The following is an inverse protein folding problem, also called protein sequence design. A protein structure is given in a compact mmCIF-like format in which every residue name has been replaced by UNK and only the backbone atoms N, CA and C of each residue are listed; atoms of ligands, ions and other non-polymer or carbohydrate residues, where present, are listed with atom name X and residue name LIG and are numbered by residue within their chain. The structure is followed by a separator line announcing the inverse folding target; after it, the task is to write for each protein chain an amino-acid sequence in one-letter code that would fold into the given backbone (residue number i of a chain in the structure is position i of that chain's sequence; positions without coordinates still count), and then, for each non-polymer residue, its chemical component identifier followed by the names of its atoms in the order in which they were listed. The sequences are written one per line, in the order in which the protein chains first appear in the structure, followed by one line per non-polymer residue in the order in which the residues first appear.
data_IF_308616453361
#
_entry.id   IF_308616453361
#
_cell.length_a   1.000
_cell.length_b   1.000
_cell.length_c   1.000
_cell.angle_alpha   90.00
_cell.angle_beta   90.00
_cell.angle_gamma   90.00
#
_symmetry.space_group_name_H-M   'P 1'
#
loop_
_entity.id
_entity.type
_entity.pdbx_description
1 polymer ?
#
# COMPACT_ATOMS: atom_id res chain seq x y z
N UNK A 1 28.49 -24.85 23.79
CA UNK A 1 28.06 -23.76 22.90
C UNK A 1 26.58 -23.76 23.32
N UNK A 2 25.97 -22.66 23.58
CA UNK A 2 24.74 -21.68 23.39
C UNK A 2 23.80 -22.32 22.24
N UNK A 3 22.47 -23.04 22.38
CA UNK A 3 21.78 -23.30 20.99
C UNK A 3 20.78 -22.05 21.20
N UNK A 4 20.40 -21.65 20.24
CA UNK A 4 18.59 -20.40 20.12
C UNK A 4 17.73 -21.02 20.69
N UNK A 5 16.80 -21.01 21.77
CA UNK A 5 15.85 -22.20 21.74
C UNK A 5 14.16 -21.07 21.15
N UNK A 6 14.59 -20.02 21.17
CA UNK A 6 13.31 -19.24 20.90
C UNK A 6 12.97 -18.03 20.50
N UNK A 7 14.41 -17.45 20.65
CA UNK A 7 14.36 -15.98 19.69
C UNK A 7 15.79 -15.82 18.61
N UNK A 8 15.18 -15.19 17.98
CA UNK A 8 16.06 -14.62 16.91
C UNK A 8 16.49 -15.52 15.50
N UNK A 9 16.00 -16.28 15.22
CA UNK A 9 14.53 -17.08 13.80
C UNK A 9 14.07 -15.92 13.10
N UNK A 10 14.28 -15.70 12.04
CA UNK A 10 14.00 -15.08 11.04
C UNK A 10 12.36 -15.06 11.11
N UNK A 11 11.98 -16.33 10.85
CA UNK A 11 10.48 -16.45 11.30
C UNK A 11 9.83 -16.65 12.21
N UNK A 12 10.76 -16.72 13.85
CA UNK A 12 9.75 -16.38 14.99
C UNK A 12 8.98 -15.61 14.86
N UNK A 13 9.09 -13.95 14.38
CA UNK A 13 7.91 -13.15 14.43
C UNK A 13 6.66 -13.56 13.72
N UNK A 14 6.58 -14.26 12.63
CA UNK A 14 5.68 -14.84 11.68
C UNK A 14 5.40 -15.91 12.27
N UNK A 15 5.82 -16.64 12.82
CA UNK A 15 5.40 -18.10 13.38
C UNK A 15 4.27 -17.69 14.91
N UNK A 16 5.36 -16.94 15.72
CA UNK A 16 4.22 -16.29 17.21
C UNK A 16 2.83 -15.95 16.38
N UNK A 17 3.05 -15.01 15.31
CA UNK A 17 2.07 -13.91 15.01
C UNK A 17 0.85 -14.93 14.70
N UNK A 18 1.16 -15.88 13.63
CA UNK A 18 0.03 -16.77 13.27
C UNK A 18 -0.47 -17.54 14.39
N UNK A 19 0.54 -17.82 15.24
CA UNK A 19 -0.15 -18.84 16.55
C UNK A 19 -0.79 -18.12 17.67
N UNK A 20 -0.36 -16.87 17.87
CA UNK A 20 -1.32 -16.37 18.60
C UNK A 20 -2.37 -15.61 17.67
N UNK A 21 -2.80 -15.44 16.45
CA UNK A 21 -3.74 -14.92 15.84
C UNK A 21 -4.92 -16.42 15.75
N UNK A 22 -4.49 -17.81 15.98
CA UNK A 22 -5.34 -18.75 16.12
C UNK A 22 -5.93 -18.62 17.36
N UNK A 23 -4.78 -18.42 18.44
CA UNK A 23 -5.60 -18.31 19.88
C UNK A 23 -6.39 -17.41 20.25
N UNK A 24 -5.99 -16.19 19.17
CA UNK A 24 -7.58 -15.13 19.39
C UNK A 24 -8.86 -15.56 18.37
N UNK A 25 -8.65 -15.70 17.36
CA UNK A 25 -9.66 -16.41 16.68
C UNK A 25 -11.63 -16.58 16.96
N UNK A 26 -11.33 -17.38 17.40
CA UNK A 26 -12.31 -18.35 19.31
C UNK A 26 -12.76 -16.92 19.32
N UNK A 27 -12.14 -16.07 19.61
CA UNK A 27 -12.35 -14.65 20.75
C UNK A 27 -13.24 -13.75 19.89
N UNK A 28 -12.50 -13.81 18.50
CA UNK A 28 -13.11 -12.87 17.58
C UNK A 28 -14.55 -13.11 16.46
N UNK A 29 -14.57 -14.45 16.79
CA UNK A 29 -15.96 -14.93 16.71
C UNK A 29 -17.23 -14.90 17.63
N UNK A 30 -16.62 -15.24 18.76
CA UNK A 30 -17.85 -14.81 19.82
C UNK A 30 -18.09 -13.59 20.23
N UNK A 31 -17.21 -12.66 19.79
CA UNK A 31 -17.33 -11.24 20.20
C UNK A 31 -16.87 -10.15 18.84
N UNK A 32 -17.79 -10.53 17.94
CA UNK A 32 -18.06 -9.35 16.27
C UNK A 32 -17.94 -8.31 16.34
N UNK A 33 -18.61 -7.73 17.67
CA UNK A 33 -18.63 -6.41 17.71
C UNK A 33 -17.18 -5.04 18.58
N UNK A 34 -16.21 -6.51 18.71
CA UNK A 34 -14.91 -5.75 19.33
C UNK A 34 -13.79 -5.59 18.78
N UNK A 35 -12.82 -4.68 18.52
CA UNK A 35 -11.83 -4.75 17.81
C UNK A 35 -10.52 -5.53 18.79
N UNK A 36 -10.19 -6.66 18.03
CA UNK A 36 -9.35 -7.24 18.85
C UNK A 36 -7.78 -6.95 17.60
N UNK A 37 -7.18 -6.71 17.81
CA UNK A 37 -5.95 -6.62 16.75
C UNK A 37 -4.75 -6.61 17.86
N UNK A 38 -3.70 -7.64 17.18
CA UNK A 38 -2.72 -8.37 17.50
C UNK A 38 -1.51 -8.12 16.74
N UNK A 39 -0.14 -7.42 17.39
CA UNK A 39 0.61 -6.95 16.54
C UNK A 39 2.11 -7.49 17.35
N UNK A 40 2.82 -8.47 17.02
CA UNK A 40 4.09 -9.18 17.86
C UNK A 40 3.83 -9.02 18.91
N UNK A 41 4.06 -8.28 20.40
CA UNK A 41 3.63 -8.61 21.32
C UNK A 41 2.17 -8.05 21.94
N UNK A 42 2.11 -6.99 21.42
CA UNK A 42 1.12 -6.14 21.51
C UNK A 42 -0.28 -6.29 21.42
N UNK A 43 -1.22 -6.60 22.17
CA UNK A 43 -2.99 -6.52 22.13
C UNK A 43 -3.48 -5.83 21.96
N UNK A 44 -4.11 -4.93 21.01
CA UNK A 44 -5.61 -3.68 21.56
C UNK A 44 -6.56 -4.26 21.49
N UNK A 45 -7.32 -4.08 22.46
CA UNK A 45 -9.09 -4.40 22.63
C UNK A 45 -10.04 -3.37 22.95
N UNK A 46 -10.66 -3.20 21.80
CA UNK A 46 -11.51 -1.73 21.53
C UNK A 46 -12.95 -2.19 21.58
N UNK A 47 -14.22 -1.70 22.32
CA UNK A 47 -15.61 -2.14 21.81
C UNK A 47 -16.26 -0.73 22.36
N UNK A 48 -17.79 -0.57 22.37
CA UNK A 48 -18.17 -0.22 22.42
C UNK A 48 -18.65 0.83 23.84
N UNK A 49 -18.54 -0.74 24.95
CA UNK A 49 -18.90 -0.03 26.48
C UNK A 49 -17.29 -0.47 27.24
N UNK A 50 -17.11 -0.14 28.47
CA UNK A 50 -16.60 -1.04 29.41
C UNK A 50 -16.81 -2.32 30.10
N UNK A 51 -18.12 -2.59 30.37
CA UNK A 51 -18.78 -3.43 30.75
C UNK A 51 -18.71 -4.88 29.32
N UNK A 52 -18.31 -4.62 28.08
CA UNK A 52 -18.28 -5.00 27.34
C UNK A 52 -16.63 -5.43 27.07
N UNK A 53 -16.03 -4.50 27.05
CA UNK A 53 -14.48 -4.53 27.18
C UNK A 53 -14.20 -5.36 28.48
N UNK A 54 -14.50 -5.22 29.38
CA UNK A 54 -13.82 -6.25 30.89
C UNK A 54 -14.31 -7.79 30.16
N UNK A 55 -15.42 -7.79 29.98
CA UNK A 55 -15.95 -9.83 29.21
C UNK A 55 -15.01 -9.82 28.61
N UNK A 56 -14.68 -9.04 27.23
CA UNK A 56 -13.82 -9.37 26.19
C UNK A 56 -12.63 -9.66 26.66
N UNK A 57 -11.59 -8.44 27.43
CA UNK A 57 -10.25 -8.75 28.21
C UNK A 57 -10.17 -9.82 28.55
N UNK A 58 -11.27 -10.30 30.17
CA UNK A 58 -10.90 -11.35 30.79
C UNK A 58 -11.02 -12.86 29.98
N UNK A 59 -11.63 -12.88 28.80
CA UNK A 59 -11.69 -13.75 27.75
C UNK A 59 -10.55 -13.87 26.79
N UNK A 60 -9.62 -12.97 26.64
CA UNK A 60 -8.74 -12.60 25.82
C UNK A 60 -7.35 -12.95 26.84
N UNK A 61 -7.49 -12.81 28.20
CA UNK A 61 -6.85 -13.31 29.06
C UNK A 61 -6.70 -14.70 29.10
N UNK A 62 -7.85 -14.94 29.68
CA UNK A 62 -7.70 -16.78 29.67
C UNK A 62 -7.39 -17.66 28.81
N UNK A 63 -7.83 -17.17 27.51
CA UNK A 63 -7.29 -18.51 25.83
C UNK A 63 -5.65 -17.67 26.22
N UNK A 64 -5.06 -16.68 26.11
CA UNK A 64 -3.68 -16.60 25.76
C UNK A 64 -3.22 -17.07 26.97
N UNK A 65 -3.50 -16.97 28.61
CA UNK A 65 -2.67 -17.76 29.73
C UNK A 65 -2.95 -19.53 29.25
N UNK A 66 -4.47 -20.42 29.08
CA UNK A 66 -4.56 -21.51 28.77
C UNK A 66 -3.68 -22.23 27.43
N UNK A 67 -3.19 -21.07 26.84
CA UNK A 67 -1.64 -21.64 25.86
C UNK A 67 -0.49 -21.55 26.44
N UNK A 68 -0.35 -20.81 27.97
CA UNK A 68 0.74 -20.64 28.09
C UNK A 68 1.26 -18.98 28.52
N UNK A 69 0.81 -18.43 27.55
CA UNK A 69 1.49 -17.18 27.46
C UNK A 69 0.74 -16.03 29.01
N UNK A 70 2.02 -15.77 29.53
CA UNK A 70 2.02 -14.37 30.55
C UNK A 70 1.17 -12.78 30.07
N UNK A 71 0.19 -12.46 30.13
CA UNK A 71 0.16 -11.29 30.24
C UNK A 71 0.89 -10.30 31.16
N UNK A 72 1.58 -9.63 31.20
CA UNK A 72 1.84 -8.14 32.11
C UNK A 72 1.15 -7.16 32.13
N UNK A 73 0.74 -7.90 33.35
CA UNK A 73 -0.97 -6.87 34.06
C UNK A 73 -0.37 -5.40 33.97
N UNK A 74 0.72 -5.47 35.13
CA UNK A 74 1.59 -3.99 35.05
C UNK A 74 1.60 -3.41 33.52
N UNK A 75 1.45 -3.62 31.95
CA UNK A 75 1.66 -3.03 31.24
C UNK A 75 -0.22 -2.66 30.73
N UNK A 76 -1.01 -3.30 31.43
CA UNK A 76 -2.16 -2.64 30.58
C UNK A 76 -2.67 -1.71 30.73
N UNK A 77 -2.78 -0.60 29.69
CA UNK A 77 -2.84 0.60 29.73
C UNK A 77 -4.53 0.69 29.69
N UNK A 78 -5.38 0.82 30.74
CA UNK A 78 -6.97 1.19 31.60
C UNK A 78 -7.70 2.67 31.00
N UNK A 79 -6.85 3.77 31.29
CA UNK A 79 -7.58 5.15 31.44
C UNK A 79 -6.21 5.54 29.79
N UNK A 80 -7.06 6.36 29.21
CA UNK A 80 -6.59 7.40 27.88
C UNK A 80 -5.52 8.31 28.91
N UNK A 81 -4.72 8.76 27.73
CA UNK A 81 -4.65 8.50 26.44
C UNK A 81 -3.58 6.85 26.40
N UNK A 82 -3.76 6.34 25.43
CA UNK A 82 -3.23 5.10 25.75
C UNK A 82 -2.22 5.37 24.78
N UNK A 83 -1.14 4.31 24.55
CA UNK A 83 0.04 4.46 23.80
C UNK A 83 0.04 2.66 23.04
N UNK A 84 0.20 3.04 21.54
CA UNK A 84 0.32 1.86 20.52
C UNK A 84 1.07 2.41 19.46
N UNK A 85 1.64 1.57 18.99
CA UNK A 85 2.87 1.36 17.74
C UNK A 85 3.35 2.55 17.83
N UNK A 86 3.84 3.32 18.55
CA UNK A 86 4.36 5.08 18.32
C UNK A 86 3.35 5.90 18.59
N UNK A 87 1.94 5.78 18.53
CA UNK A 87 0.88 6.46 18.60
C UNK A 87 0.43 6.59 19.54
N UNK A 88 0.26 8.05 20.47
CA UNK A 88 -0.74 8.33 21.46
C UNK A 88 -1.79 8.43 20.92
N UNK A 89 -3.28 7.78 21.57
CA UNK A 89 -4.48 7.73 21.02
C UNK A 89 -5.56 8.11 22.40
N UNK A 90 -5.99 9.49 22.10
CA UNK A 90 -6.70 9.91 22.97
C UNK A 90 -8.43 9.17 22.32
N UNK A 91 -9.42 9.69 22.94
CA UNK A 91 -11.09 9.32 22.64
C UNK A 91 -11.21 9.93 21.23
N UNK A 92 -10.71 10.86 20.75
CA UNK A 92 -11.56 11.72 19.65
C UNK A 92 -10.19 11.87 18.76
N UNK A 93 -8.89 11.13 18.83
CA UNK A 93 -7.66 12.07 18.16
C UNK A 93 -6.68 11.24 18.25
N UNK A 94 -5.80 11.20 17.34
CA UNK A 94 -4.14 10.15 17.33
C UNK A 94 -3.05 11.64 17.04
N UNK A 95 -2.42 11.17 17.79
CA UNK A 95 -0.77 12.13 17.63
C UNK A 95 0.30 11.31 17.64
N UNK A 96 1.15 11.79 16.94
CA UNK A 96 2.46 10.81 17.41
C UNK A 96 3.20 10.73 19.08
N UNK A 97 3.54 9.52 19.47
CA UNK A 97 4.01 9.74 20.50
C UNK A 97 5.41 10.72 20.33
N UNK A 98 5.47 11.23 21.17
CA UNK A 98 6.63 12.55 21.71
C UNK A 98 7.90 12.12 21.25
N UNK A 99 8.00 13.10 19.49
CA UNK A 99 9.15 12.49 18.56
C UNK A 99 10.25 13.34 18.73
N UNK A 100 11.37 13.35 19.74
CA UNK A 100 12.43 14.49 19.80
C UNK A 100 13.82 13.91 18.81
N UNK A 101 13.19 15.53 18.03
CA UNK A 101 13.46 15.71 16.53
C UNK A 101 14.66 16.77 17.13
N UNK A 102 15.65 15.59 16.91
CA UNK A 102 17.20 16.23 16.79
C UNK A 102 17.46 17.44 16.05
N UNK A 103 17.60 18.52 16.92
CA UNK A 103 17.74 19.62 15.72
C UNK A 103 18.52 20.29 15.06
N UNK A 104 19.88 19.58 15.33
CA UNK A 104 21.12 19.49 14.66
C UNK A 104 21.75 18.68 14.21
N UNK A 105 21.20 17.88 13.05
CA UNK A 105 22.19 16.22 12.56
C UNK A 105 23.37 17.04 12.15
N UNK A 106 24.54 16.12 12.42
CA UNK A 106 25.95 16.73 12.24
C UNK A 106 26.17 15.77 11.17
N UNK A 107 25.84 14.91 11.09
CA UNK A 107 26.27 13.51 9.70
C UNK A 107 25.05 13.06 9.00
N UNK A 108 25.46 12.45 7.71
CA UNK A 108 24.22 12.04 6.85
C UNK A 108 23.65 10.81 7.42
N UNK A 109 24.37 10.32 8.65
CA UNK A 109 23.57 9.17 9.38
C UNK A 109 22.23 9.56 10.68
N UNK A 110 22.75 11.10 10.78
CA UNK A 110 21.82 11.75 11.29
C UNK A 110 20.54 12.64 11.04
N UNK A 111 21.19 12.72 9.74
CA UNK A 111 19.99 13.23 8.78
C UNK A 111 19.21 12.24 8.13
N UNK A 112 19.94 11.39 8.26
CA UNK A 112 18.70 10.35 7.61
C UNK A 112 17.79 9.41 8.59
N UNK A 113 18.48 9.52 10.05
CA UNK A 113 17.65 9.45 11.27
C UNK A 113 16.33 10.31 11.39
N UNK A 114 16.55 11.38 10.87
CA UNK A 114 15.63 12.54 11.77
C UNK A 114 14.16 12.58 10.29
N UNK A 115 14.78 12.59 8.80
CA UNK A 115 14.26 12.45 7.48
C UNK A 115 13.20 11.39 8.26
N UNK A 116 13.76 10.06 8.19
CA UNK A 116 13.05 9.17 8.43
C UNK A 116 11.61 9.54 9.83
N UNK A 117 11.85 9.79 10.56
CA UNK A 117 11.21 10.00 11.52
C UNK A 117 10.09 10.82 11.40
N UNK A 118 10.62 11.96 10.70
CA UNK A 118 9.46 13.51 10.15
C UNK A 118 8.68 12.61 8.96
N UNK A 119 9.47 11.56 8.01
CA UNK A 119 8.33 11.38 7.30
C UNK A 119 6.97 10.64 7.69
N UNK A 120 7.66 9.45 8.52
CA UNK A 120 6.58 8.77 9.56
C UNK A 120 5.10 9.58 9.64
N UNK A 121 5.62 11.02 10.16
CA UNK A 121 4.49 11.77 11.23
C UNK A 121 3.46 12.50 9.84
N UNK A 122 4.20 12.97 8.75
CA UNK A 122 3.87 13.31 7.77
C UNK A 122 2.34 13.30 7.59
N UNK A 123 1.55 12.26 7.49
CA UNK A 123 0.34 11.92 7.06
C UNK A 123 -0.91 12.01 7.97
N UNK A 124 -0.19 12.29 9.03
CA UNK A 124 -0.62 12.30 10.47
C UNK A 124 -0.81 14.20 10.64
N UNK A 125 0.26 14.80 10.60
CA UNK A 125 0.46 16.29 10.61
C UNK A 125 0.49 17.27 9.41
N UNK A 126 -0.02 16.62 8.13
CA UNK A 126 -0.15 17.54 6.46
C UNK A 126 0.93 18.26 6.28
N UNK A 127 2.07 18.09 6.71
CA UNK A 127 3.42 18.47 6.63
C UNK A 127 4.10 17.38 5.22
N UNK A 128 3.93 18.83 4.20
CA UNK A 128 4.13 18.36 2.47
C UNK A 128 5.35 18.46 1.98
N UNK A 129 5.74 17.20 1.03
CA UNK A 129 7.45 17.09 0.29
C UNK A 129 7.93 18.80 0.01
N UNK A 130 6.81 20.07 -0.05
CA UNK A 130 7.77 21.00 -0.28
C UNK A 130 8.20 21.46 1.18
N UNK A 131 7.33 21.36 2.35
CA UNK A 131 8.06 21.69 3.14
C UNK A 131 9.47 21.37 3.63
N UNK A 132 9.45 19.97 3.42
CA UNK A 132 10.77 19.14 3.25
C UNK A 132 11.42 19.30 2.30
N UNK A 133 11.39 19.47 1.61
CA UNK A 133 12.66 19.84 0.17
C UNK A 133 13.71 20.70 0.75
N UNK A 134 14.09 21.49 1.43
CA UNK A 134 14.86 21.93 1.87
C UNK A 134 15.85 21.02 2.79
N UNK A 135 15.39 20.31 3.55
CA UNK A 135 16.21 18.90 4.76
C UNK A 135 16.42 18.09 3.73
N UNK A 136 15.42 17.75 2.54
CA UNK A 136 15.69 16.29 1.32
C UNK A 136 17.17 16.65 0.80
N UNK A 137 16.80 18.02 0.63
CA UNK A 137 18.17 18.65 -0.36
C UNK A 137 19.37 17.95 0.09
N UNK A 138 19.96 18.27 1.37
CA UNK A 138 20.87 17.64 2.13
C UNK A 138 20.72 16.55 2.04
N UNK A 139 20.36 15.54 2.01
CA UNK A 139 20.48 14.04 1.47
C UNK A 139 21.76 13.96 0.23
N UNK A 140 21.58 14.93 -0.96
CA UNK A 140 22.06 14.92 -2.45
C UNK A 140 23.56 14.93 -1.72
N UNK A 141 24.41 14.25 -1.82
CA UNK A 141 25.92 14.30 -1.36
C UNK A 141 26.63 13.41 -1.48
N UNK A 142 27.75 12.76 -1.00
CA UNK A 142 28.48 11.92 -0.59
C UNK A 142 27.70 10.51 0.25
N UNK A 143 27.96 9.47 0.15
CA UNK A 143 26.54 8.59 0.27
C UNK A 143 27.11 7.78 1.60
N UNK A 144 28.36 8.59 2.10
CA UNK A 144 29.27 7.71 2.73
C UNK A 144 28.13 8.31 4.39
N UNK A 145 28.02 7.70 5.39
CA UNK A 145 27.23 7.72 6.20
C UNK A 145 27.42 8.82 7.66
N UNK A 146 28.85 8.17 7.67
CA UNK A 146 29.27 9.83 8.69
C UNK A 146 30.04 10.54 7.86
N UNK A 147 29.97 11.24 6.49
CA UNK A 147 30.27 12.24 5.86
C UNK A 147 29.48 13.61 7.12
N UNK A 148 30.09 15.25 7.19
CA UNK A 148 29.53 16.13 7.84
C UNK A 148 28.27 16.42 6.69
N UNK A 149 27.72 16.99 7.67
CA UNK A 149 26.64 17.92 6.90
C UNK A 149 26.66 19.06 7.53
N UNK A 150 26.21 20.19 6.83
CA UNK A 150 25.67 21.82 7.96
C UNK A 150 24.38 21.73 7.32
N UNK A 151 23.49 22.33 8.64
CA UNK A 151 22.27 22.33 8.12
C UNK A 151 21.68 24.14 7.47
N UNK A 152 21.14 24.18 6.90
CA UNK A 152 21.40 25.13 6.24
C UNK A 152 20.31 25.86 6.43
N UNK A 153 19.79 27.99 6.56
CA UNK A 153 18.74 28.20 7.36
C UNK A 153 17.61 27.52 6.93
N UNK A 154 17.46 27.53 5.31
CA UNK A 154 15.97 26.82 5.05
C UNK A 154 15.75 25.29 5.67
N UNK A 155 15.91 24.64 6.03
CA UNK A 155 16.06 23.37 6.66
C UNK A 155 15.86 23.27 7.79
N UNK A 156 16.26 24.12 8.61
CA UNK A 156 15.85 24.65 9.79
C UNK A 156 14.75 24.93 10.16
N UNK A 157 14.23 25.83 9.01
CA UNK A 157 13.04 26.48 9.26
C UNK A 157 11.93 25.63 8.99
N UNK A 158 12.10 24.22 8.37
CA UNK A 158 11.34 23.37 8.12
C UNK A 158 11.44 22.22 9.06
N UNK A 159 12.55 21.88 10.14
CA UNK A 159 12.31 20.88 10.95
C UNK A 159 11.52 22.17 12.40
N UNK A 160 11.53 23.27 12.35
CA UNK A 160 10.57 24.38 12.92
C UNK A 160 9.11 24.15 12.93
N UNK A 161 8.99 24.09 11.90
CA UNK A 161 7.68 24.14 11.23
C UNK A 161 6.88 22.56 11.35
N UNK A 162 7.80 21.55 11.28
CA UNK A 162 7.57 20.29 12.14
C UNK A 162 7.31 20.05 13.29
N UNK A 163 7.87 20.96 13.92
CA UNK A 163 8.05 20.55 15.82
C UNK A 163 6.64 21.13 15.88
N UNK A 164 6.09 22.57 15.12
CA UNK A 164 4.79 23.45 15.67
C UNK A 164 4.03 22.48 14.98
N UNK A 165 4.26 21.87 13.85
CA UNK A 165 3.11 20.96 13.37
C UNK A 165 2.73 19.95 14.38
N UNK A 166 3.82 19.07 15.52
CA UNK A 166 3.62 18.15 16.18
C UNK A 166 2.90 18.83 17.35
N UNK A 167 2.97 20.16 17.63
CA UNK A 167 2.39 20.52 19.13
C UNK A 167 0.82 20.61 18.71
N UNK A 168 0.64 21.39 17.58
CA UNK A 168 -0.92 21.67 17.18
C UNK A 168 -1.35 21.05 16.45
N UNK A 169 -1.38 19.94 15.63
CA UNK A 169 -2.08 19.09 14.86
C UNK A 169 -2.73 17.84 15.78
N UNK A 170 -3.58 17.50 15.29
CA UNK A 170 -3.85 16.15 15.42
C UNK A 170 -4.76 15.38 14.42
N UNK A 171 -4.40 14.11 14.37
CA UNK A 171 -5.66 13.50 13.29
C UNK A 171 -6.61 12.56 14.40
N UNK A 172 -8.03 12.60 13.70
CA UNK A 172 -9.16 12.43 14.04
C UNK A 172 -9.62 10.89 13.84
N UNK A 173 -10.10 10.01 14.56
CA UNK A 173 -10.73 8.91 14.94
C UNK A 173 -11.63 8.79 13.40
N UNK A 174 -12.12 7.59 12.53
CA UNK A 174 -12.97 7.60 11.78
C UNK A 174 -14.06 7.36 12.47
N UNK A 175 -15.47 8.19 12.25
CA UNK A 175 -16.77 7.64 12.77
C UNK A 175 -17.29 6.60 11.90
N UNK A 176 -18.01 5.40 12.23
CA UNK A 176 -18.38 5.06 10.91
C UNK A 176 -20.06 5.10 10.64
N UNK A 177 -20.26 5.98 11.38
CA UNK A 177 -21.93 6.56 10.69
C UNK A 177 -21.51 8.15 10.01
N UNK A 178 -20.27 8.58 9.69
CA UNK A 178 -20.24 9.56 8.75
C UNK A 178 -19.53 8.74 7.26
N UNK A 179 -19.60 9.76 6.29
CA UNK A 179 -18.66 9.15 4.52
C UNK A 179 -17.40 9.12 4.52
N UNK A 180 -16.36 8.46 4.54
CA UNK A 180 -15.14 9.15 3.54
C UNK A 180 -14.79 9.96 2.79
N UNK A 181 -14.61 10.54 2.76
CA UNK A 181 -14.58 11.73 1.88
C UNK A 181 -12.35 11.97 1.03
N UNK A 182 -12.61 12.87 0.22
CA UNK A 182 -10.83 11.98 -0.24
C UNK A 182 -11.32 13.89 -0.91
N UNK A 183 -10.26 14.74 -0.65
CA UNK A 183 -9.75 16.13 -1.64
C UNK A 183 -8.70 15.89 -2.06
N UNK A 184 -8.41 16.44 -3.07
CA UNK A 184 -7.19 16.57 -3.48
C UNK A 184 -6.93 18.21 -3.64
N UNK A 185 -6.07 18.65 -3.13
CA UNK A 185 -5.83 20.20 -2.84
C UNK A 185 -4.07 20.88 -3.15
N UNK A 186 -3.78 21.66 -3.45
CA UNK A 186 -2.41 22.22 -3.94
C UNK A 186 -2.40 22.64 -5.56
N UNK A 187 -1.38 23.01 -6.00
CA UNK A 187 -1.03 23.45 -7.19
C UNK A 187 -0.40 22.66 -7.82
N UNK A 188 -0.24 22.97 -9.40
CA UNK A 188 0.92 21.89 -10.02
C UNK A 188 2.13 22.64 -9.37
N UNK A 189 3.31 21.66 -9.86
CA UNK A 189 3.42 20.28 -10.06
C UNK A 189 3.29 19.53 -8.44
N UNK A 190 2.57 20.25 -7.64
CA UNK A 190 2.22 19.81 -6.24
C UNK A 190 1.35 19.24 -6.02
N UNK A 191 0.75 18.88 -6.47
CA UNK A 191 -0.74 17.95 -5.33
C UNK A 191 -0.63 17.12 -4.13
N UNK A 192 -1.59 17.48 -3.47
CA UNK A 192 -1.29 16.46 -1.96
C UNK A 192 -3.06 15.53 -1.83
N UNK A 193 -3.63 14.82 -1.31
CA UNK A 193 -4.38 14.41 -0.80
C UNK A 193 -4.83 14.96 0.40
N UNK A 194 -6.09 14.40 1.12
CA UNK A 194 -6.47 14.67 2.12
C UNK A 194 -7.82 13.85 2.35
N UNK A 195 -7.77 12.74 3.33
CA UNK A 195 -9.00 11.89 3.59
C UNK A 195 -9.56 12.75 5.28
N UNK A 196 -10.58 12.50 4.78
CA UNK A 196 -11.30 13.42 5.95
C UNK A 196 -12.90 12.59 5.96
N UNK A 197 -13.70 13.29 7.33
CA UNK A 197 -15.22 13.46 7.61
C UNK A 197 -15.43 14.43 7.35
N UNK A 198 -16.92 14.80 7.31
CA UNK A 198 -17.59 15.91 7.77
C UNK A 198 -18.60 15.48 8.69
N UNK A 199 -18.34 16.50 9.63
CA UNK A 199 -19.35 16.10 10.77
C UNK A 199 -20.40 18.01 11.33
N UNK A 200 -21.39 17.66 10.68
CA UNK A 200 -22.21 19.00 10.78
C UNK A 200 -22.22 19.68 12.19
N UNK A 201 -22.40 18.54 12.87
CA UNK A 201 -22.49 19.18 14.85
C UNK A 201 -21.83 19.49 15.15
N UNK A 202 -20.18 19.68 15.04
CA UNK A 202 -19.33 19.84 15.39
C UNK A 202 -18.93 21.82 15.13
N UNK A 203 -18.20 22.30 16.06
CA UNK A 203 -18.07 24.06 15.73
C UNK A 203 -17.08 24.07 14.45
N UNK A 204 -15.44 22.62 14.43
CA UNK A 204 -14.77 22.52 13.24
C UNK A 204 -15.38 21.63 12.48
N UNK A 205 -16.21 21.73 11.42
CA UNK A 205 -16.99 20.07 10.83
C UNK A 205 -16.45 19.35 10.26
N UNK A 206 -14.68 19.88 10.63
CA UNK A 206 -13.68 19.15 9.36
C UNK A 206 -13.16 18.14 10.55
N UNK A 207 -13.41 16.63 10.18
CA UNK A 207 -12.44 15.63 10.78
C UNK A 207 -11.76 15.07 9.73
N UNK A 208 -10.15 15.56 10.24
CA UNK A 208 -9.31 15.20 9.13
C UNK A 208 -8.97 13.67 9.68
N UNK A 209 -8.67 12.58 8.36
CA UNK A 209 -8.22 11.52 9.23
C UNK A 209 -6.71 11.40 8.61
N UNK A 210 -6.50 11.49 7.25
CA UNK A 210 -4.43 11.18 6.66
C UNK A 210 -4.63 12.18 5.55
N UNK A 211 -3.05 12.69 5.74
CA UNK A 211 -2.70 13.29 4.66
C UNK A 211 -2.60 12.56 3.48
N UNK A 212 -2.57 12.21 2.34
CA UNK A 212 -2.23 11.81 1.14
C UNK A 212 -0.90 12.37 0.20
N UNK A 213 0.32 11.82 0.36
CA UNK A 213 1.44 12.62 -0.22
C UNK A 213 1.67 11.80 -1.23
N UNK A 214 2.57 12.35 -2.59
CA UNK A 214 3.05 11.88 -3.37
C UNK A 214 4.25 11.64 -3.45
N UNK A 215 5.10 10.84 -4.18
CA UNK A 215 6.31 10.35 -3.96
C UNK A 215 7.34 11.28 -4.18
N UNK A 216 8.44 12.05 -3.18
CA UNK A 216 9.36 12.83 -3.20
C UNK A 216 9.81 12.43 -4.54
N UNK A 217 9.95 11.54 -4.95
CA UNK A 217 11.28 11.09 -6.16
C UNK A 217 11.07 11.47 -7.00
N UNK A 218 12.04 12.16 -8.27
CA UNK A 218 11.86 13.22 -8.88
C UNK A 218 11.76 12.05 -10.23
N UNK A 219 10.45 12.41 -10.78
CA UNK A 219 10.06 11.40 -12.08
C UNK A 219 10.72 11.80 -13.41
N UNK A 220 11.65 10.53 -14.23
CA UNK A 220 12.06 10.88 -15.43
C UNK A 220 11.56 11.53 -16.38
N UNK A 221 10.42 11.45 -16.38
CA UNK A 221 9.11 11.81 -17.51
C UNK A 221 8.59 13.11 -16.66
N UNK A 222 8.17 13.99 -17.64
CA UNK A 222 7.30 15.14 -17.71
C UNK A 222 6.41 14.36 -17.31
N UNK A 223 5.05 14.59 -16.39
CA UNK A 223 3.95 14.14 -15.91
C UNK A 223 2.78 15.26 -15.46
N UNK A 224 1.47 14.86 -16.44
CA UNK A 224 0.92 15.69 -16.41
C UNK A 224 0.30 16.34 -14.77
N UNK A 225 -0.57 17.20 -14.77
CA UNK A 225 -1.02 17.73 -13.33
C UNK A 225 -2.44 16.51 -13.49
N UNK A 226 -3.07 16.11 -14.20
CA UNK A 226 -4.00 15.29 -14.29
C UNK A 226 -3.64 13.25 -14.19
N UNK A 227 -2.01 13.17 -14.29
CA UNK A 227 -2.04 12.03 -13.78
C UNK A 227 -1.43 12.03 -12.45
N UNK A 228 -1.07 13.13 -11.88
CA UNK A 228 -0.71 13.30 -10.58
C UNK A 228 -2.07 13.45 -9.77
N UNK A 229 -2.90 13.79 -10.28
CA UNK A 229 -4.55 13.81 -9.30
C UNK A 229 -4.50 12.84 -9.67
N UNK A 230 -4.67 11.61 -11.16
CA UNK A 230 -4.95 10.19 -10.85
C UNK A 230 -4.23 9.16 -10.04
N UNK A 231 -2.89 9.20 -9.77
CA UNK A 231 -1.79 8.43 -8.52
C UNK A 231 -2.20 9.23 -7.11
N UNK A 232 -2.77 10.48 -6.64
CA UNK A 232 -3.15 10.43 -5.61
C UNK A 232 -4.69 9.77 -5.30
N UNK A 233 -5.53 9.81 -6.65
CA UNK A 233 -6.51 8.98 -5.79
C UNK A 233 -6.42 7.31 -6.00
N UNK A 234 -5.64 6.61 -6.73
CA UNK A 234 -5.47 5.08 -6.88
C UNK A 234 -4.54 4.86 -5.88
N UNK A 235 -3.92 6.12 -5.19
CA UNK A 235 -3.03 5.80 -3.83
C UNK A 235 -4.49 5.90 -3.02
N UNK A 236 -4.81 6.74 -2.48
CA UNK A 236 -5.71 7.30 -1.08
C UNK A 236 -7.05 6.09 -1.39
N UNK A 237 -7.14 5.43 -2.58
CA UNK A 237 -7.97 4.20 -2.62
C UNK A 237 -7.90 3.01 -2.49
N UNK A 238 -6.72 2.97 -3.01
CA UNK A 238 -5.79 1.32 -2.26
C UNK A 238 -5.94 1.44 -0.84
N UNK A 239 -4.95 2.01 -0.01
CA UNK A 239 -4.72 2.60 1.30
C UNK A 239 -5.83 2.52 1.91
N UNK A 240 -7.20 2.85 1.80
CA UNK A 240 -7.82 2.74 2.45
C UNK A 240 -9.19 1.13 2.09
N UNK A 241 -9.30 0.63 0.91
CA UNK A 241 -9.41 -1.08 0.24
C UNK A 241 -8.50 -1.72 1.39
N UNK A 242 -7.55 -1.68 1.66
CA UNK A 242 -6.32 -2.28 2.22
C UNK A 242 -6.43 -2.58 3.71
N UNK A 243 -6.75 -1.49 4.53
CA UNK A 243 -6.96 -1.10 5.98
C UNK A 243 -8.12 -1.55 6.56
N UNK A 244 -9.11 -0.81 5.63
CA UNK A 244 -10.78 -0.56 6.38
C UNK A 244 -11.50 -1.45 5.38
N UNK A 245 -11.06 -1.97 4.01
CA UNK A 245 -12.34 -2.36 3.68
C UNK A 245 -13.49 -1.78 3.16
N UNK A 246 -13.40 -0.19 3.44
CA UNK A 246 -14.46 0.99 3.33
C UNK A 246 -13.59 1.44 1.95
N UNK A 247 -14.34 1.80 1.05
CA UNK A 247 -14.30 3.00 -0.25
C UNK A 247 -14.71 4.29 -0.10
N UNK A 248 -13.82 5.56 -0.49
CA UNK A 248 -14.28 6.81 -0.91
C UNK A 248 -15.72 6.82 -0.88
N UNK A 249 -16.58 7.74 -0.27
CA UNK A 249 -17.63 7.93 -0.90
C UNK A 249 -18.01 9.08 -1.79
N UNK A 250 -16.77 10.17 -1.45
CA UNK A 250 -16.85 11.69 -2.25
C UNK A 250 -15.51 11.94 -2.58
N UNK A 251 -14.94 11.95 -3.50
CA UNK A 251 -13.72 12.57 -4.59
C UNK A 251 -14.04 14.11 -5.15
N UNK A 252 -13.41 14.69 -4.81
CA UNK A 252 -13.04 16.06 -4.68
C UNK A 252 -12.24 16.42 -5.26
N UNK A 253 -12.09 16.99 -6.48
CA UNK A 253 -11.14 17.61 -7.50
C UNK A 253 -10.94 18.68 -7.70
N UNK A 254 -9.94 19.93 -7.41
CA UNK A 254 -9.89 21.16 -7.69
C UNK A 254 -10.05 21.49 -9.19
N UNK A 255 -10.91 21.40 -10.07
CA UNK A 255 -11.56 21.47 -11.09
C UNK A 255 -12.55 22.55 -11.30
N UNK A 256 -12.49 23.92 -12.04
CA UNK A 256 -13.47 24.39 -12.04
C UNK A 256 -14.80 23.75 -12.61
N UNK A 257 -15.85 24.65 -12.73
CA UNK A 257 -17.44 24.19 -13.79
C UNK A 257 -17.29 24.02 -14.87
N UNK A 258 -17.84 22.88 -15.33
CA UNK A 258 -17.61 22.54 -17.02
C UNK A 258 -16.28 21.73 -17.37
N UNK A 259 -15.24 21.99 -16.54
CA UNK A 259 -13.96 20.99 -17.29
C UNK A 259 -13.89 19.62 -16.70
N UNK A 260 -14.56 18.59 -15.64
CA UNK A 260 -15.08 17.56 -15.32
C UNK A 260 -15.26 16.75 -16.65
N UNK A 261 -16.36 17.26 -16.88
CA UNK A 261 -16.95 16.12 -18.22
C UNK A 261 -15.75 15.91 -19.42
N UNK A 262 -15.10 17.14 -19.97
CA UNK A 262 -14.10 17.08 -20.85
C UNK A 262 -12.98 16.51 -20.20
N UNK A 263 -12.33 16.69 -18.55
CA UNK A 263 -11.36 15.93 -18.36
C UNK A 263 -11.65 14.44 -18.49
N UNK A 264 -12.88 13.42 -18.20
CA UNK A 264 -13.20 12.38 -18.02
C UNK A 264 -12.84 11.66 -19.35
N UNK A 265 -13.26 12.57 -20.53
CA UNK A 265 -13.42 12.04 -22.04
C UNK A 265 -11.97 11.86 -22.97
N UNK A 266 -10.86 13.12 -22.15
CA UNK A 266 -9.59 12.58 -22.78
C UNK A 266 -8.63 12.78 -22.14
N UNK A 267 -8.58 11.87 -20.59
CA UNK A 267 -7.63 11.65 -19.64
C UNK A 267 -8.01 10.01 -19.75
N UNK A 268 -6.81 9.28 -19.86
CA UNK A 268 -7.29 7.88 -19.77
C UNK A 268 -6.32 7.25 -18.05
N UNK A 269 -5.93 8.41 -17.95
CA UNK A 269 -5.14 8.22 -16.42
C UNK A 269 -6.57 8.25 -15.09
N UNK A 270 -6.73 9.35 -14.98
CA UNK A 270 -8.08 9.44 -14.90
C UNK A 270 -9.54 8.48 -14.82
N UNK A 271 -9.58 8.09 -15.69
CA UNK A 271 -10.37 6.74 -16.35
C UNK A 271 -10.16 5.68 -15.48
N UNK A 272 -8.33 5.64 -15.80
CA UNK A 272 -8.40 3.74 -14.72
C UNK A 272 -8.12 4.18 -13.18
N UNK A 273 -8.00 5.39 -12.86
CA UNK A 273 -8.00 5.94 -11.20
C UNK A 273 -9.43 5.82 -10.79
N UNK A 274 -9.99 6.03 -11.53
CA UNK A 274 -11.59 6.14 -11.32
C UNK A 274 -12.60 4.70 -12.04
N UNK A 275 -11.83 3.88 -12.21
CA UNK A 275 -12.26 2.37 -13.23
C UNK A 275 -12.64 1.88 -11.33
N UNK A 276 -14.38 1.19 -12.09
CA UNK A 276 -14.99 0.62 -10.95
C UNK A 276 -15.36 1.45 -9.37
N UNK A 277 -15.23 2.80 -9.60
CA UNK A 277 -14.94 3.55 -8.11
C UNK A 277 -16.78 3.67 -8.17
N UNK A 278 -17.04 2.98 -7.23
CA UNK A 278 -18.79 3.49 -6.55
C UNK A 278 -19.49 4.86 -6.35
N UNK A 279 -18.10 5.59 -5.83
CA UNK A 279 -18.43 6.86 -5.12
C UNK A 279 -19.13 7.61 -5.86
N UNK A 280 -19.21 9.15 -5.50
CA UNK A 280 -19.57 9.83 -6.20
C UNK A 280 -18.29 11.66 -6.43
N UNK A 281 -18.31 11.70 -7.85
CA UNK A 281 -17.29 12.90 -7.90
C UNK A 281 -18.17 13.83 -7.93
N UNK A 282 -16.70 15.25 -7.15
CA UNK A 282 -17.67 16.02 -7.02
C UNK A 282 -17.02 17.18 -7.24
N UNK A 283 -16.81 18.68 -7.56
CA UNK A 283 -15.71 19.42 -7.74
C UNK A 283 -16.47 20.95 -6.51
N UNK A 284 -17.71 20.50 -6.04
CA UNK A 284 -17.88 21.63 -5.29
C UNK A 284 -17.98 21.23 -4.02
N UNK A 285 -16.85 21.57 -3.15
CA UNK A 285 -16.49 21.34 -2.25
C UNK A 285 -16.74 22.85 -1.29
N UNK A 286 -17.30 21.84 0.20
CA UNK A 286 -17.52 22.77 1.07
C UNK A 286 -16.92 23.81 1.74
N UNK A 287 -17.44 24.73 2.48
CA UNK A 287 -16.68 26.00 2.48
C UNK A 287 -15.92 25.68 3.96
N UNK A 288 -14.42 25.77 3.87
CA UNK A 288 -13.55 25.35 5.06
C UNK A 288 -12.11 26.46 4.62
N UNK A 289 -11.16 26.83 5.69
CA UNK A 289 -10.04 27.61 5.57
C UNK A 289 -8.81 27.09 5.21
N UNK A 290 -8.97 25.44 5.16
CA UNK A 290 -8.41 24.79 4.23
C UNK A 290 -8.81 24.60 3.13
N UNK A 291 -9.61 25.00 2.24
CA UNK A 291 -10.27 24.28 1.46
C UNK A 291 -10.49 25.76 -0.13
N UNK A 292 -9.40 26.76 0.33
CA UNK A 292 -9.62 27.89 -0.35
C UNK A 292 -8.78 28.04 -1.76
N UNK A 293 -7.93 27.09 -1.82
CA UNK A 293 -6.67 26.98 -3.50
C UNK A 293 -7.72 25.81 -4.42
N UNK A 294 -7.70 27.46 -5.35
CA UNK A 294 -8.14 26.61 -6.64
C UNK A 294 -6.94 26.71 -7.75
N UNK A 295 -7.22 25.99 -8.60
CA UNK A 295 -6.27 25.81 -9.66
C UNK A 295 -6.58 25.81 -10.84
N UNK A 296 -6.00 26.22 -11.12
CA UNK A 296 -6.58 26.47 -12.74
C UNK A 296 -5.68 25.33 -14.10
N UNK A 297 -6.53 24.60 -13.74
CA UNK A 297 -6.52 23.15 -15.05
C UNK A 297 -6.30 23.19 -16.21
N UNK A 298 -5.61 24.09 -17.18
CA UNK A 298 -5.71 23.73 -18.58
C UNK A 298 -6.22 22.35 -19.13
N UNK A 299 -7.65 22.21 -19.46
CA UNK A 299 -7.87 20.82 -19.53
C UNK A 299 -7.46 20.53 -21.04
N UNK A 300 -7.50 21.53 -22.17
CA UNK A 300 -7.34 21.08 -23.24
C UNK A 300 -6.41 21.21 -24.09
N UNK A 301 -5.97 19.59 -24.52
CA UNK A 301 -5.06 19.40 -25.67
C UNK A 301 -5.15 20.72 -26.66
N UNK A 302 -3.89 21.38 -26.85
CA UNK A 302 -3.87 22.47 -27.94
C UNK A 302 -3.56 21.66 -29.17
N UNK A 303 -3.58 20.52 -29.46
CA UNK A 303 -3.56 19.56 -30.71
C UNK A 303 -5.23 18.93 -31.11
N UNK A 304 -4.82 20.08 -32.73
CA UNK A 304 -5.90 19.94 -33.57
C UNK A 304 -6.23 18.55 -33.99
N UNK A 305 -7.31 18.09 -34.05
CA UNK A 305 -7.26 16.29 -34.15
C UNK A 305 -7.58 16.77 -36.20
N UNK A 306 -7.49 17.74 -36.87
CA UNK A 306 -7.13 18.13 -38.42
C UNK A 306 -6.29 18.60 -38.78
N UNK A 307 -5.27 18.80 -39.39
CA UNK A 307 -4.84 19.66 -39.96
C UNK A 307 -4.57 21.02 -40.05
N UNK A 308 -4.32 21.96 -39.36
CA UNK A 308 -4.43 23.20 -39.70
C UNK A 308 -4.07 23.71 -40.89
N UNK A 309 -4.99 24.96 -41.20
CA UNK A 309 -4.43 26.11 -42.32
C UNK A 309 -3.37 26.97 -42.12
N UNK A 310 -2.35 26.40 -41.30
CA UNK A 310 -1.07 26.45 -40.79
C UNK A 310 0.53 26.10 -41.59
N UNK A 311 1.91 27.19 -41.46
CA UNK A 311 2.69 26.65 -42.13
C UNK A 311 2.99 24.49 -41.14
N UNK A 312 3.37 23.87 -42.24
CA UNK A 312 3.40 22.89 -41.98
C UNK A 312 4.71 22.70 -41.65
N UNK A 313 5.61 22.70 -40.88
CA UNK A 313 6.78 22.36 -40.23
C UNK A 313 7.01 21.18 -40.54
N UNK A 314 8.02 20.29 -41.25
CA UNK A 314 8.36 18.87 -41.17
C UNK A 314 9.55 18.73 -40.28
N UNK A 315 9.96 18.81 -39.31
CA UNK A 315 11.25 18.28 -38.72
C UNK A 315 11.60 16.46 -38.52
N UNK A 316 13.08 16.33 -38.65
CA UNK A 316 13.15 15.07 -38.46
C UNK A 316 14.67 15.35 -37.10
N UNK A 317 14.44 14.47 -36.55
CA UNK A 317 15.80 14.83 -35.41
C UNK A 317 16.85 13.57 -35.82
N UNK A 318 18.27 13.53 -36.33
CA UNK A 318 19.00 12.30 -36.03
C UNK A 318 19.74 12.49 -35.09
N UNK A 319 20.23 11.60 -33.62
CA UNK A 319 21.00 11.29 -33.30
C UNK A 319 22.32 10.68 -33.70
N UNK A 320 23.42 11.11 -33.11
CA UNK A 320 24.49 10.33 -33.69
C UNK A 320 25.16 9.08 -33.79
N UNK A 321 23.82 8.60 -33.81
CA UNK A 321 23.92 7.34 -33.98
C UNK A 321 22.66 6.89 -35.46
N UNK A 322 23.79 7.24 -36.44
CA UNK A 322 23.34 7.21 -38.18
C UNK A 322 22.92 5.56 -38.54
N UNK A 323 21.37 5.24 -37.79
CA UNK A 323 20.75 4.17 -38.52
C UNK A 323 19.22 4.19 -38.14
N UNK A 324 18.61 5.18 -39.04
CA UNK A 324 16.96 4.89 -39.07
C UNK A 324 16.89 5.35 -40.62
N UNK A 325 16.75 4.44 -40.89
CA UNK A 325 16.05 4.63 -42.62
C UNK A 325 16.78 4.77 -43.61
N UNK A 326 17.53 3.47 -43.96
CA UNK A 326 18.42 3.52 -45.47
C UNK A 326 17.11 3.09 -46.47
N UNK A 327 17.24 4.31 -47.14
CA UNK A 327 16.35 4.29 -48.35
C UNK A 327 16.88 3.55 -49.78
N UNK A 328 17.09 1.99 -49.42
CA UNK A 328 18.02 1.36 -50.67
C UNK A 328 16.97 0.28 -50.85
N UNK A 329 15.85 -0.16 -52.30
CA UNK A 329 15.36 -1.29 -52.31
C UNK A 329 16.03 -2.42 -52.61
N UNK A 330 15.60 -3.29 -52.13
CA UNK A 330 16.72 -4.64 -51.47
C UNK A 330 15.84 -5.84 -51.03
N UNK A 331 16.75 -6.59 -50.70
CA UNK A 331 15.70 -8.30 -50.18
C UNK A 331 15.39 -8.07 -48.60
N UNK A 332 15.62 -6.89 -47.80
CA UNK A 332 15.29 -6.86 -46.77
C UNK A 332 13.70 -6.16 -46.23
N UNK A 333 13.59 -5.08 -47.70
CA UNK A 333 12.33 -4.30 -47.72
C UNK A 333 11.32 -5.49 -47.67
N UNK A 334 10.85 -6.46 -48.63
CA UNK A 334 10.70 -7.74 -49.56
C UNK A 334 10.37 -8.63 -47.96
N UNK A 335 11.74 -9.23 -47.30
CA UNK A 335 11.36 -9.67 -46.29
C UNK A 335 10.17 -9.44 -44.98
N UNK A 336 10.87 -7.98 -44.86
CA UNK A 336 9.89 -7.02 -43.73
C UNK A 336 8.09 -7.16 -44.13
N UNK A 337 7.92 -6.85 -45.66
CA UNK A 337 6.84 -7.18 -46.13
C UNK A 337 6.06 -8.58 -46.03
N UNK A 338 6.86 -9.68 -46.05
CA UNK A 338 6.99 -10.78 -46.25
C UNK A 338 6.17 -11.31 -44.55
N UNK A 339 7.09 -10.58 -43.26
CA UNK A 339 6.94 -11.06 -41.86
C UNK A 339 5.70 -9.65 -41.75
N UNK A 340 5.31 -8.61 -42.28
CA UNK A 340 4.33 -8.56 -42.08
C UNK A 340 3.20 -9.15 -42.03
N UNK A 341 2.89 -9.77 -43.78
CA UNK A 341 2.06 -11.10 -43.73
C UNK A 341 1.30 -12.06 -43.06
N UNK A 342 2.98 -12.70 -42.54
CA UNK A 342 2.82 -14.04 -42.03
C UNK A 342 2.50 -13.67 -40.50
N UNK A 343 2.86 -12.33 -39.96
CA UNK A 343 2.30 -11.91 -38.25
C UNK A 343 0.60 -11.56 -38.87
N UNK A 344 0.18 -11.44 -39.78
CA UNK A 344 -1.34 -11.29 -39.88
C UNK A 344 -2.14 -12.49 -39.49
N UNK A 345 -1.58 -13.52 -39.97
CA UNK A 345 -2.25 -15.03 -39.92
C UNK A 345 -1.77 -15.51 -38.19
N UNK A 346 -1.47 -14.95 -37.66
CA UNK A 346 -1.07 -15.07 -36.26
C UNK A 346 -1.51 -14.94 -35.22
N UNK A 347 -2.61 -13.77 -35.51
CA UNK A 347 -3.98 -13.48 -34.51
C UNK A 347 -5.22 -14.47 -34.03
N UNK A 348 -4.73 -15.31 -35.07
CA UNK A 348 -5.98 -16.48 -35.23
C UNK A 348 -6.03 -17.95 -34.97
N UNK A 349 -5.15 -18.65 -33.79
CA UNK A 349 -5.34 -19.56 -33.57
C UNK A 349 -4.46 -19.83 -32.22
N UNK A 350 -5.03 -19.89 -31.07
CA UNK A 350 -4.29 -20.45 -29.88
C UNK A 350 -4.78 -21.89 -29.78
N UNK A 351 -3.97 -22.73 -29.74
CA UNK A 351 -3.92 -24.24 -29.20
C UNK A 351 -4.65 -24.18 -27.63
N UNK A 352 -6.18 -24.77 -27.76
CA UNK A 352 -6.87 -25.09 -26.54
C UNK A 352 -6.28 -24.36 -25.10
N UNK A 353 -6.58 -23.18 -24.91
CA UNK A 353 -6.39 -22.75 -23.47
C UNK A 353 -6.97 -22.73 -22.32
N UNK A 354 -8.11 -24.12 -22.20
CA UNK A 354 -8.14 -25.02 -21.48
C UNK A 354 -7.63 -25.96 -20.62
N UNK A 355 -6.45 -26.85 -21.69
CA UNK A 355 -6.21 -27.82 -21.83
C UNK A 355 -4.94 -27.35 -21.00
N UNK A 356 -4.53 -26.01 -21.70
CA UNK A 356 -3.07 -25.29 -20.78
C UNK A 356 -3.30 -25.23 -19.09
N UNK A 357 -4.96 -24.64 -18.72
CA UNK A 357 -4.73 -24.52 -17.28
C UNK A 357 -4.94 -25.74 -17.19
N UNK A 358 -5.13 -27.09 -17.40
CA UNK A 358 -5.29 -28.19 -16.41
C UNK A 358 -3.99 -28.83 -16.23
N UNK A 359 -2.78 -28.77 -17.63
CA UNK A 359 -1.58 -28.88 -17.57
C UNK A 359 -0.87 -28.29 -16.13
N UNK A 360 -1.22 -26.83 -16.00
CA UNK A 360 -0.66 -26.22 -15.19
C UNK A 360 -0.74 -26.63 -13.64
N UNK A 361 -2.46 -26.79 -13.69
CA UNK A 361 -3.31 -26.97 -12.58
C UNK A 361 -2.48 -28.41 -11.80
N UNK A 362 -2.38 -29.60 -12.89
CA UNK A 362 -1.51 -30.84 -12.48
C UNK A 362 -0.19 -30.81 -12.10
N UNK A 363 0.65 -29.76 -12.50
CA UNK A 363 2.25 -29.39 -12.12
C UNK A 363 2.06 -28.57 -10.55
N UNK A 364 0.68 -27.26 -10.95
CA UNK A 364 1.49 -26.36 -9.87
C UNK A 364 0.02 -26.24 -8.50
N UNK A 365 -0.74 -26.91 -8.56
CA UNK A 365 -2.40 -27.50 -7.59
C UNK A 365 -2.70 -26.19 -7.20
N UNK A 366 -3.20 -25.19 -8.04
CA UNK A 366 -3.52 -23.56 -8.17
C UNK A 366 -4.99 -23.72 -7.98
N UNK A 367 -5.80 -22.62 -6.80
CA UNK A 367 -6.71 -22.37 -6.20
C UNK A 367 -7.61 -22.37 -7.49
N UNK A 368 -8.98 -22.31 -7.33
CA UNK A 368 -9.87 -22.19 -8.56
C UNK A 368 -9.68 -20.54 -9.06
N UNK A 369 -9.62 -19.63 -7.98
CA UNK A 369 -9.46 -17.91 -8.36
C UNK A 369 -7.81 -17.82 -8.85
N UNK A 370 -7.13 -18.55 -8.58
CA UNK A 370 -5.38 -18.56 -9.47
C UNK A 370 -5.75 -18.89 -10.76
N UNK A 371 -6.19 -19.75 -11.09
CA UNK A 371 -6.36 -20.75 -12.37
C UNK A 371 -7.28 -19.93 -13.18
N UNK A 372 -8.82 -19.33 -12.90
CA UNK A 372 -9.56 -18.39 -13.69
C UNK A 372 -8.58 -16.88 -13.90
N UNK A 373 -8.21 -16.33 -12.69
CA UNK A 373 -6.86 -15.52 -13.50
C UNK A 373 -6.18 -15.44 -14.07
N UNK A 374 -5.45 -16.59 -14.09
CA UNK A 374 -4.20 -17.01 -14.72
C UNK A 374 -4.16 -16.94 -15.79
N UNK A 375 -5.05 -17.94 -16.56
CA UNK A 375 -5.58 -18.50 -17.67
C UNK A 375 -6.50 -17.99 -18.59
N UNK A 376 -7.03 -16.64 -17.77
CA UNK A 376 -8.78 -16.63 -18.28
C UNK A 376 -9.72 -16.96 -18.56
N UNK A 377 -9.98 -18.19 -17.76
CA UNK A 377 -10.82 -19.38 -17.74
C UNK A 377 -12.12 -18.55 -16.75
N UNK A 378 -13.31 -19.52 -17.47
CA UNK A 378 -14.72 -19.32 -16.22
C UNK A 378 -14.54 -19.93 -14.80
N UNK A 379 -14.98 -19.08 -13.90
CA UNK A 379 -14.51 -20.03 -12.04
C UNK A 379 -15.12 -21.32 -12.55
N UNK A 380 -16.28 -21.58 -12.96
CA UNK A 380 -16.73 -22.89 -13.22
C UNK A 380 -15.86 -23.64 -13.89
N UNK A 381 -15.24 -23.43 -15.07
CA UNK A 381 -14.33 -24.14 -15.46
C UNK A 381 -13.00 -24.69 -14.56
N UNK A 382 -12.66 -23.84 -14.10
CA UNK A 382 -11.21 -23.39 -12.88
C UNK A 382 -11.96 -24.66 -11.50
N UNK A 383 -13.22 -24.30 -11.38
CA UNK A 383 -13.71 -25.55 -10.61
C UNK A 383 -13.74 -26.94 -11.09
N UNK A 384 -13.97 -27.09 -12.34
CA UNK A 384 -13.97 -28.37 -12.72
C UNK A 384 -12.69 -29.03 -13.17
N UNK A 385 -11.75 -28.09 -12.99
CA UNK A 385 -10.06 -28.68 -13.18
C UNK A 385 -9.98 -29.36 -11.77
N UNK A 386 -9.69 -28.10 -10.84
CA UNK A 386 -9.59 -28.11 -9.30
C UNK A 386 -10.60 -29.20 -8.73
N UNK A 387 -11.93 -30.05 -9.35
CA UNK A 387 -12.51 -30.89 -8.97
C UNK A 387 -12.09 -32.31 -9.32
N UNK A 388 -11.52 -32.06 -10.65
CA UNK A 388 -10.92 -33.35 -11.13
C UNK A 388 -9.75 -33.90 -10.94
N UNK A 389 -8.88 -33.01 -9.27
CA UNK A 389 -7.41 -33.19 -9.32
C UNK A 389 -7.39 -33.92 -8.19
N UNK A 390 -6.92 -35.37 -8.07
CA UNK A 390 -7.50 -36.66 -6.69
C UNK A 390 -6.22 -36.00 -5.66
N UNK A 391 -5.29 -35.37 -6.17
CA UNK A 391 -4.30 -34.32 -4.63
C UNK A 391 -5.06 -33.47 -4.05
N UNK A 392 -6.22 -32.24 -4.97
CA UNK A 392 -6.82 -31.74 -4.47
C UNK A 392 -8.27 -32.00 -3.49
N UNK A 393 -8.60 -33.26 -4.08
CA UNK A 393 -9.69 -33.69 -3.18
C UNK A 393 -9.41 -33.88 -1.65
N UNK A 394 -8.19 -34.70 -1.70
CA UNK A 394 -7.71 -35.48 -0.67
C UNK A 394 -7.67 -34.08 0.79
N UNK A 395 -7.44 -32.72 0.24
CA UNK A 395 -6.50 -32.04 1.34
C UNK A 395 -7.65 -30.48 1.21
N UNK A 396 -8.54 -30.16 1.79
CA UNK A 396 -9.35 -29.40 1.53
C UNK A 396 -8.76 -28.61 2.95
N UNK A 397 -8.22 -27.35 2.49
CA UNK A 397 -7.33 -26.13 3.50
C UNK A 397 -8.69 -25.41 4.38
N UNK A 398 -9.16 -24.77 5.61
CA UNK A 398 -9.80 -23.82 5.70
C UNK A 398 -9.29 -22.84 5.44
N UNK A 399 -10.58 -21.68 4.85
CA UNK A 399 -9.89 -20.26 4.83
C UNK A 399 -9.16 -19.68 5.74
N UNK A 400 -8.33 -18.95 6.16
CA UNK A 400 -8.03 -18.00 6.97
C UNK A 400 -8.92 -16.37 6.89
N UNK A 401 -8.84 -15.82 7.96
CA UNK A 401 -9.64 -14.44 8.03
C UNK A 401 -8.34 -13.40 7.89
N UNK A 402 -9.11 -12.28 7.19
CA UNK A 402 -8.03 -11.24 6.68
C UNK A 402 -7.34 -10.47 7.82
N UNK A 403 -7.04 -11.00 8.67
CA UNK A 403 -6.17 -10.27 10.26
C UNK A 403 -4.73 -10.30 10.46
N UNK A 404 -3.76 -10.87 9.70
CA UNK A 404 -2.38 -10.92 9.38
C UNK A 404 -1.45 -10.40 8.52
N UNK A 405 -0.23 -9.30 8.96
CA UNK A 405 0.85 -9.00 8.46
C UNK A 405 0.56 -8.87 6.93
N UNK A 406 1.01 -7.97 5.95
CA UNK A 406 0.47 -8.14 4.74
C UNK A 406 1.11 -9.27 3.82
N UNK A 407 -0.05 -9.92 3.59
CA UNK A 407 -0.11 -10.81 2.66
C UNK A 407 0.77 -10.60 1.14
N UNK A 408 0.89 -11.46 0.78
CA UNK A 408 1.81 -10.91 -0.73
C UNK A 408 0.51 -10.73 -1.82
N UNK A 409 0.51 -9.68 -2.55
CA UNK A 409 -0.77 -9.54 -3.40
C UNK A 409 -0.78 -10.48 -5.00
N UNK A 410 -0.16 -11.50 -4.65
CA UNK A 410 -0.12 -12.35 -6.27
C UNK A 410 1.01 -13.76 -5.42
N UNK A 411 0.44 -14.86 -5.88
CA UNK A 411 1.61 -16.43 -5.40
C UNK A 411 2.78 -15.77 -5.89
N UNK A 412 3.51 -16.83 -5.18
CA UNK A 412 5.28 -16.71 -5.47
C UNK A 412 5.91 -14.95 -4.59
N UNK A 413 4.87 -14.11 -4.87
CA UNK A 413 5.77 -13.11 -4.67
C UNK A 413 6.56 -12.90 -3.43
N UNK A 414 5.87 -13.10 -2.36
CA UNK A 414 6.47 -13.57 -1.01
C UNK A 414 6.88 -14.47 -0.31
N UNK A 415 7.84 -15.17 -0.16
CA UNK A 415 7.98 -16.16 0.45
C UNK A 415 8.95 -15.95 1.81
N UNK A 416 8.66 -16.63 2.70
CA UNK A 416 9.54 -16.53 3.49
C UNK A 416 9.87 -18.18 4.38
N UNK A 417 11.47 -18.20 3.83
CA UNK A 417 12.11 -20.14 4.32
C UNK A 417 12.88 -19.47 5.48
N UNK A 418 12.52 -20.51 6.48
CA UNK A 418 13.64 -20.83 7.84
C UNK A 418 13.97 -22.67 7.79
N UNK A 419 14.92 -22.52 8.35
CA UNK A 419 15.42 -23.80 8.69
C UNK A 419 15.34 -23.99 10.11
N UNK A 420 14.67 -24.98 10.96
CA UNK A 420 14.73 -25.30 12.58
C UNK A 420 15.70 -26.81 12.50
N UNK A 421 15.83 -26.64 13.27
CA UNK A 421 17.16 -27.78 14.00
C UNK A 421 16.06 -29.08 15.01
N UNK A 422 16.35 -29.89 14.07
CA UNK A 422 15.37 -30.73 14.93
C UNK A 422 16.20 -32.51 15.56
N UNK A 423 16.75 -32.44 16.17
CA UNK A 423 18.09 -33.30 16.92
C UNK A 423 17.58 -34.68 16.80
N UNK A 424 16.09 -35.03 17.12
CA UNK A 424 15.56 -36.60 16.95
C UNK A 424 15.93 -37.10 15.42
N UNK A 425 16.12 -36.25 14.21
CA UNK A 425 15.91 -36.71 12.81
C UNK A 425 16.87 -36.86 12.52
N UNK A 426 18.02 -36.92 13.53
CA UNK A 426 19.66 -37.51 13.16
C UNK A 426 20.39 -36.94 12.00
N UNK A 427 20.90 -37.52 10.89
CA UNK A 427 21.21 -36.67 9.95
C UNK A 427 20.66 -35.70 8.93
N UNK A 428 18.82 -35.40 9.44
CA UNK A 428 18.03 -34.48 8.44
C UNK A 428 18.00 -33.75 9.51
N UNK A 429 18.26 -33.27 10.79
CA UNK A 429 17.98 -32.86 11.48
C UNK A 429 17.68 -30.98 10.81
N UNK A 430 17.59 -30.91 9.92
CA UNK A 430 17.88 -29.35 9.53
C UNK A 430 16.38 -29.44 8.96
N UNK A 431 14.79 -28.83 9.27
CA UNK A 431 13.71 -29.01 8.71
C UNK A 431 13.45 -27.38 8.03
N UNK A 432 13.74 -27.60 6.72
CA UNK A 432 13.23 -26.25 5.89
C UNK A 432 11.93 -26.18 5.83
N UNK A 433 11.76 -24.90 5.92
CA UNK A 433 9.92 -24.77 6.26
C UNK A 433 9.86 -23.08 5.45
N UNK A 434 9.22 -23.45 4.17
CA UNK A 434 8.92 -22.39 3.56
C UNK A 434 6.98 -21.97 3.70
N UNK A 435 7.07 -20.95 3.60
CA UNK A 435 5.78 -20.50 3.14
C UNK A 435 5.48 -19.21 2.60
N UNK A 436 4.41 -19.19 1.54
CA UNK A 436 4.30 -18.48 0.40
C UNK A 436 3.04 -17.81 1.40
N UNK A 437 3.29 -16.46 1.85
CA UNK A 437 2.28 -15.15 2.90
C UNK A 437 1.10 -15.24 1.33
N UNK A 438 0.95 -15.34 0.37
CA UNK A 438 -0.40 -15.17 -0.17
C UNK A 438 -1.10 -16.50 -0.28
N UNK A 439 -0.74 -17.41 -0.29
CA UNK A 439 -1.26 -18.76 -0.61
C UNK A 439 -1.54 -19.73 0.59
N UNK A 440 -1.02 -18.86 1.73
CA UNK A 440 -0.68 -19.71 2.89
C UNK A 440 -0.17 -21.20 2.73
N UNK A 441 0.13 -21.49 1.76
CA UNK A 441 1.05 -22.50 1.04
C UNK A 441 2.53 -23.32 2.52
N UNK A 442 2.55 -24.03 3.36
CA UNK A 442 3.72 -24.25 4.34
C UNK A 442 4.15 -25.44 3.67
N UNK A 443 5.34 -25.48 3.05
CA UNK A 443 6.15 -26.72 3.15
C UNK A 443 7.25 -26.77 3.45
N UNK A 444 7.47 -27.93 4.86
CA UNK A 444 8.24 -28.97 5.22
C UNK A 444 9.02 -29.67 5.13
N UNK A 445 10.37 -29.94 4.83
CA UNK A 445 10.90 -30.74 4.55
C UNK A 445 12.50 -30.90 5.44
N UNK A 446 12.94 -32.25 5.65
CA UNK A 446 14.15 -32.50 6.39
C UNK A 446 15.21 -32.47 5.53
N UNK A 447 16.25 -32.00 6.01
CA UNK A 447 17.58 -32.06 5.01
C UNK A 447 18.75 -32.38 5.88
N UNK A 448 19.70 -32.47 5.34
CA UNK A 448 20.97 -33.17 5.82
C UNK A 448 22.05 -31.53 6.29
N UNK A 449 21.74 -30.82 5.76
CA UNK A 449 22.16 -29.36 6.02
C UNK A 449 21.31 -28.06 5.81
N UNK A 450 21.83 -26.71 6.22
CA UNK A 450 21.38 -25.59 6.04
C UNK A 450 21.24 -25.08 4.60
N UNK A 451 21.95 -25.33 3.86
CA UNK A 451 22.46 -24.62 2.40
C UNK A 451 21.16 -25.38 1.07
#
# INVERSE_FOLDING_TARGET
RYQWTLQGMKNSPAICQMFVACVLSPIQEKFPNAIIFHYMDDILICTETDSYLETVLKKTVQAIEGVGFEIATGKIQWTCPWTCLGLRISERTIVPQQLIIKDNPRTLRDLHQLCGSIIWVCPLLGITAEDLAPLFNLLQACKDLDSPRTITPEAQAAIQKVSEALSTRQAYHTDPSLPLQFVILGNTPRFHGLIFQWDPTLKDQLLFIEWVFQSHRQHKTIITPQELMAQLITKARSHLRTLVRYEISYIYLPLKSGELEALFQTNEHLQFALDTYPGQISIHLQKHKLFYEWFNLVPKSLKSRTPLKALTVFTDGSGKSHKSHTDLPGPVTEGNWRTDLLAMAVKTTLPDIFNQAKLGHQFFHQNVPALARMFKISREQARAIVGSCPYCQEFALPSMGARVNPQGLKSLQLWQTDVTHYVPFGRQKYIHVSIDTFSEAVLASAHSGEK
#
